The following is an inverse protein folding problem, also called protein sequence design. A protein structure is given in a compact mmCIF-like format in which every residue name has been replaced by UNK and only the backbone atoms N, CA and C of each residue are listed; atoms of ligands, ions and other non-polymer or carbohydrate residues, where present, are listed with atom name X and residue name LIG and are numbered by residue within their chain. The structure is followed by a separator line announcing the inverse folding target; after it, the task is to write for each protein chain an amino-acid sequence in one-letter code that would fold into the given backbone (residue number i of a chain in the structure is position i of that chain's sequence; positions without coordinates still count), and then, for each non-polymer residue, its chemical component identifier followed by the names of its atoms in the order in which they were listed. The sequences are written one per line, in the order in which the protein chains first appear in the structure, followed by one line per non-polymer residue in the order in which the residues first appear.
data_IF_571480139885
#
_entry.id   IF_571480139885
#
_cell.length_a   1.000
_cell.length_b   1.000
_cell.length_c   1.000
_cell.angle_alpha   90.00
_cell.angle_beta   90.00
_cell.angle_gamma   90.00
#
_symmetry.space_group_name_H-M   'P 1'
#
loop_
_entity.id
_entity.type
_entity.pdbx_description
1 polymer ?
#
# COMPACT_ATOMS: atom_id res chain seq x y z
N UNK A 1 -0.55 13.78 -5.42
CA UNK A 1 -1.18 13.36 -6.37
C UNK A 1 -1.09 12.48 -7.60
N UNK A 2 -2.31 11.26 -7.73
CA UNK A 2 -2.27 10.30 -8.86
C UNK A 2 -2.97 11.24 -9.64
N UNK A 3 -2.19 12.24 -10.71
CA UNK A 3 -3.31 12.73 -11.78
C UNK A 3 -4.17 11.56 -12.82
N UNK A 4 -3.79 9.95 -13.06
CA UNK A 4 -4.68 9.11 -13.49
C UNK A 4 -5.15 8.63 -12.56
N UNK A 5 -5.80 8.64 -11.37
CA UNK A 5 -6.91 8.21 -10.56
C UNK A 5 -7.64 9.56 -10.76
N UNK A 6 -7.28 10.55 -10.73
CA UNK A 6 -8.09 11.72 -10.77
C UNK A 6 -9.04 11.99 -11.98
N UNK A 7 -8.35 12.24 -12.85
CA UNK A 7 -8.42 11.73 -14.43
C UNK A 7 -9.25 11.04 -14.91
N UNK A 8 -9.29 9.46 -14.14
CA UNK A 8 -10.25 8.01 -14.51
C UNK A 8 -11.16 8.36 -14.06
N UNK A 9 -11.54 9.18 -12.67
CA UNK A 9 -12.90 9.36 -11.76
C UNK A 9 -13.27 10.31 -12.58
N UNK A 10 -12.87 11.83 -13.23
CA UNK A 10 -13.79 12.44 -13.93
C UNK A 10 -14.47 11.85 -15.10
N UNK A 11 -13.69 10.64 -15.72
CA UNK A 11 -13.89 10.14 -16.82
C UNK A 11 -15.15 9.38 -16.50
N UNK A 12 -15.12 8.68 -15.64
CA UNK A 12 -16.10 7.63 -15.32
C UNK A 12 -17.36 8.74 -14.99
N UNK A 13 -17.17 9.61 -14.29
CA UNK A 13 -18.25 10.12 -13.85
C UNK A 13 -19.04 11.12 -15.07
N UNK A 14 -18.06 11.90 -16.13
CA UNK A 14 -18.12 12.45 -17.20
C UNK A 14 -19.19 10.86 -18.42
N UNK A 15 -18.64 9.82 -18.44
CA UNK A 15 -19.53 8.96 -19.23
C UNK A 15 -20.46 8.64 -18.33
N UNK A 16 -21.18 8.59 -17.49
CA UNK A 16 -22.19 8.15 -16.73
C UNK A 16 -23.15 9.19 -17.02
N UNK A 17 -22.76 10.80 -16.79
CA UNK A 17 -23.88 11.63 -17.03
C UNK A 17 -23.92 11.86 -18.75
N UNK A 18 -22.84 11.63 -19.40
CA UNK A 18 -23.20 11.50 -20.81
C UNK A 18 -24.03 10.48 -21.43
N UNK A 19 -23.99 9.58 -21.01
CA UNK A 19 -24.66 7.93 -21.06
C UNK A 19 -26.15 8.49 -20.99
N UNK A 20 -26.56 9.14 -19.59
CA UNK A 20 -27.61 9.22 -19.09
C UNK A 20 -28.43 10.33 -19.87
N UNK A 21 -27.82 11.58 -20.31
CA UNK A 21 -28.29 12.46 -21.26
C UNK A 21 -28.82 12.35 -22.56
N UNK A 22 -28.06 11.17 -23.44
CA UNK A 22 -28.39 10.58 -24.70
C UNK A 22 -29.53 9.50 -24.92
N UNK A 23 -30.02 8.79 -23.47
CA UNK A 23 -31.32 8.11 -22.66
C UNK A 23 -32.25 9.08 -22.67
N UNK A 24 -32.27 10.33 -23.11
CA UNK A 24 -33.52 11.84 -22.27
C UNK A 24 -33.42 11.58 -20.95
N UNK A 25 -32.67 10.94 -19.71
CA UNK A 25 -33.00 11.36 -18.69
C UNK A 25 -32.48 12.66 -18.02
N UNK A 26 -33.23 13.03 -16.94
CA UNK A 26 -32.87 13.96 -15.63
C UNK A 26 -31.98 14.04 -14.90
N UNK A 27 -31.44 14.48 -14.99
CA UNK A 27 -30.27 14.31 -13.66
C UNK A 27 -30.55 14.11 -12.22
N UNK A 28 -32.06 15.18 -12.21
CA UNK A 28 -32.77 14.57 -10.92
C UNK A 28 -32.94 13.00 -10.34
N UNK A 29 -33.17 12.45 -11.85
CA UNK A 29 -33.67 11.16 -11.37
C UNK A 29 -32.28 9.62 -11.15
N UNK A 30 -31.19 10.73 -10.92
CA UNK A 30 -30.02 9.71 -10.87
C UNK A 30 -30.21 9.85 -9.18
N UNK A 31 -29.93 11.17 -8.69
CA UNK A 31 -29.70 11.04 -6.82
C UNK A 31 -30.98 10.67 -6.42
N UNK A 32 -31.08 9.06 -6.18
CA UNK A 32 -32.15 8.59 -5.32
C UNK A 32 -31.69 8.06 -3.91
N UNK A 33 -32.02 9.57 -2.92
CA UNK A 33 -31.38 9.22 -1.48
C UNK A 33 -31.64 7.44 -0.93
N UNK A 34 -32.68 7.27 -1.15
CA UNK A 34 -32.82 5.71 -0.63
C UNK A 34 -32.47 4.33 -1.00
N UNK A 35 -32.10 4.26 -2.52
CA UNK A 35 -31.02 3.89 -3.51
C UNK A 35 -29.91 3.62 -2.81
N UNK A 36 -29.37 5.31 -3.17
CA UNK A 36 -28.24 4.96 -2.25
C UNK A 36 -27.88 4.21 -0.52
N UNK A 37 -28.75 4.71 -0.07
CA UNK A 37 -28.37 4.17 1.79
C UNK A 37 -28.63 2.70 1.44
N UNK A 38 -29.40 1.87 0.12
CA UNK A 38 -28.96 0.40 0.43
C UNK A 38 -27.70 0.64 -0.19
N UNK A 39 -27.79 0.84 -1.31
CA UNK A 39 -26.12 0.57 -1.86
C UNK A 39 -25.29 0.63 -0.68
N UNK A 40 -25.03 1.59 -0.27
CA UNK A 40 -23.61 2.08 0.43
C UNK A 40 -23.75 1.55 2.12
N UNK A 41 -24.72 0.88 2.17
CA UNK A 41 -25.05 0.22 3.63
C UNK A 41 -24.94 -1.29 3.72
N UNK A 42 -25.60 -1.50 2.69
CA UNK A 42 -25.33 -2.59 1.85
C UNK A 42 -24.12 -3.25 1.88
N UNK A 43 -23.62 -2.36 1.20
CA UNK A 43 -22.13 -2.91 0.71
C UNK A 43 -20.94 -2.93 1.90
N UNK A 44 -21.22 -1.68 2.50
CA UNK A 44 -20.13 -1.78 4.14
C UNK A 44 -20.47 -2.99 4.85
N UNK A 45 -21.73 -3.10 5.19
CA UNK A 45 -22.37 -4.34 5.95
C UNK A 45 -21.87 -5.39 5.82
N UNK A 46 -22.29 -6.02 3.81
CA UNK A 46 -21.46 -7.10 3.30
C UNK A 46 -20.44 -7.29 3.81
N UNK A 47 -19.40 -6.12 3.15
CA UNK A 47 -17.69 -5.78 3.47
C UNK A 47 -17.30 -6.48 4.57
N UNK A 48 -17.99 -5.52 5.67
CA UNK A 48 -17.07 -5.77 7.26
C UNK A 48 -17.63 -7.20 7.64
N UNK A 49 -18.90 -8.05 7.27
CA UNK A 49 -19.22 -9.35 7.39
C UNK A 49 -18.21 -10.13 6.71
N UNK A 50 -17.89 -9.99 5.87
CA UNK A 50 -16.44 -10.62 5.28
C UNK A 50 -15.33 -10.43 5.59
N UNK A 51 -14.71 -9.50 5.62
CA UNK A 51 -13.32 -9.07 6.09
C UNK A 51 -13.18 -9.30 7.74
N UNK A 52 -12.27 -9.51 8.35
CA UNK A 52 -11.57 -9.14 9.41
C UNK A 52 -11.56 -7.57 9.85
N UNK A 53 -12.21 -7.65 11.16
CA UNK A 53 -12.04 -5.87 11.42
C UNK A 53 -10.70 -4.99 11.32
N UNK A 54 -9.85 -5.85 11.04
CA UNK A 54 -7.94 -5.64 11.54
C UNK A 54 -7.93 -5.17 9.73
N UNK A 55 -8.56 -6.10 8.73
CA UNK A 55 -8.05 -5.59 7.50
C UNK A 55 -9.31 -4.45 6.40
N UNK A 56 -10.32 -4.26 7.03
CA UNK A 56 -10.82 -3.67 6.74
C UNK A 56 -10.94 -1.86 7.40
N UNK A 57 -10.42 -1.60 8.71
CA UNK A 57 -9.94 -0.95 9.29
C UNK A 57 -8.94 -0.33 8.05
N UNK A 58 -7.34 -0.99 7.79
CA UNK A 58 -6.66 -0.87 7.03
C UNK A 58 -7.31 -0.33 5.66
N UNK A 59 -7.81 -0.73 5.05
CA UNK A 59 -8.75 -0.90 3.80
C UNK A 59 -9.30 0.40 3.56
N UNK A 60 -9.78 1.18 4.79
CA UNK A 60 -10.52 2.39 4.92
C UNK A 60 -9.16 3.47 4.93
N UNK A 61 -8.16 3.29 5.76
CA UNK A 61 -6.97 4.06 5.59
C UNK A 61 -6.03 3.97 4.03
N UNK A 62 -6.60 3.18 3.31
CA UNK A 62 -5.98 2.54 2.08
C UNK A 62 -6.80 3.74 1.11
N UNK A 63 -7.49 4.09 1.17
CA UNK A 63 -8.59 4.35 0.46
C UNK A 63 -8.04 6.09 0.15
N UNK A 64 -6.87 6.58 1.34
CA UNK A 64 -6.47 8.02 0.91
C UNK A 64 -5.51 7.66 -0.02
N UNK A 65 -4.64 6.58 -0.36
CA UNK A 65 -3.68 5.94 -1.64
C UNK A 65 -4.57 6.41 -2.97
N UNK A 66 -5.50 6.49 -2.77
CA UNK A 66 -6.51 6.43 -4.64
C UNK A 66 -5.75 7.62 -4.74
N UNK A 67 -5.78 8.80 -3.91
CA UNK A 67 -5.29 10.43 -4.65
C UNK A 67 -4.04 10.82 -4.18
N UNK A 68 -3.67 10.16 -2.71
CA UNK A 68 -2.05 10.08 -2.30
C UNK A 68 -1.40 9.14 -2.16
N UNK A 69 -0.85 8.17 -3.26
CA UNK A 69 0.22 7.18 -3.14
C UNK A 69 1.20 7.20 -2.39
N UNK A 70 1.91 6.22 -1.75
CA UNK A 70 3.27 6.79 -0.77
C UNK A 70 4.23 6.91 -1.75
N UNK A 71 4.86 7.66 -1.54
CA UNK A 71 6.31 8.18 -2.61
C UNK A 71 7.08 6.94 -2.19
N UNK A 72 7.70 6.67 -3.54
CA UNK A 72 8.86 5.64 -3.79
C UNK A 72 10.39 6.48 -3.33
N UNK A 73 10.29 5.59 -2.32
CA UNK A 73 12.01 5.85 -1.43
C UNK A 73 12.76 5.21 -2.24
N UNK A 74 13.21 4.08 -3.23
CA UNK A 74 13.59 3.85 -4.56
C UNK A 74 15.52 3.88 -4.47
N UNK A 75 15.04 5.49 -4.85
CA UNK A 75 16.38 5.59 -5.13
C UNK A 75 17.43 6.43 -3.70
N UNK A 76 16.79 6.47 -2.93
CA UNK A 76 17.04 6.90 -1.41
C UNK A 76 17.80 5.59 -0.77
N UNK A 77 16.87 4.38 -0.95
CA UNK A 77 17.21 3.54 -0.14
C UNK A 77 18.04 2.85 -0.99
N UNK A 78 18.43 2.85 -2.66
CA UNK A 78 19.78 2.04 -3.56
C UNK A 78 21.27 2.29 -3.11
N UNK A 79 21.06 3.90 -2.74
CA UNK A 79 22.11 4.68 -2.21
C UNK A 79 22.95 4.39 -0.75
N UNK A 80 21.66 4.39 -0.15
CA UNK A 80 22.20 3.52 1.18
C UNK A 80 22.59 2.23 1.24
N UNK A 81 22.34 1.23 0.75
CA UNK A 81 22.51 -0.18 0.39
C UNK A 81 24.21 0.24 -0.41
N UNK A 82 24.23 0.75 -1.38
CA UNK A 82 25.52 0.90 -1.99
C UNK A 82 26.56 1.52 -0.83
N UNK A 83 25.92 2.20 0.27
CA UNK A 83 27.20 2.73 1.24
C UNK A 83 26.91 1.85 2.50
N UNK A 84 26.04 1.02 2.34
CA UNK A 84 26.29 -0.32 3.30
C UNK A 84 26.97 -1.15 2.79
N UNK A 85 27.05 -1.45 1.65
CA UNK A 85 28.24 -2.33 0.75
C UNK A 85 29.50 -1.96 0.96
N UNK A 86 30.25 -0.78 0.70
CA UNK A 86 31.19 -0.24 1.05
C UNK A 86 31.80 0.00 2.17
N UNK A 87 30.58 0.18 3.17
CA UNK A 87 31.21 0.17 5.12
C UNK A 87 31.54 -1.26 5.28
N UNK A 88 30.46 -2.22 4.44
CA UNK A 88 31.01 -3.94 5.39
C UNK A 88 32.13 -4.54 4.67
N UNK A 89 32.52 -3.52 3.38
CA UNK A 89 33.84 -4.10 2.57
C UNK A 89 34.91 -3.51 3.47
N UNK A 90 34.51 -2.14 3.37
CA UNK A 90 35.82 -1.67 4.26
C UNK A 90 36.43 -1.58 5.75
N UNK A 91 35.28 -1.67 6.16
CA UNK A 91 35.20 -1.74 7.72
C UNK A 91 34.51 -2.80 8.93
N UNK A 92 34.71 -3.69 8.19
CA UNK A 92 33.60 -5.21 8.09
C UNK A 92 32.31 -4.91 8.43
N UNK A 93 31.50 -6.42 8.78
CA UNK A 93 30.28 -6.21 8.93
C UNK A 93 29.73 -5.90 10.04
N UNK A 94 30.42 -5.69 10.94
CA UNK A 94 29.87 -4.77 12.36
C UNK A 94 30.07 -3.87 12.23
N UNK A 95 30.84 -2.96 11.37
CA UNK A 95 30.42 -1.63 11.24
C UNK A 95 29.20 -1.08 10.89
N UNK A 96 28.43 -2.10 10.21
CA UNK A 96 26.92 -1.72 10.11
C UNK A 96 25.24 -1.51 11.36
N UNK A 97 26.83 -2.14 12.15
CA UNK A 97 25.52 -1.71 13.79
C UNK A 97 25.19 0.74 13.64
N UNK A 98 26.16 0.78 12.89
CA UNK A 98 25.73 2.28 13.22
C UNK A 98 24.49 2.61 12.31
N UNK A 99 24.47 2.03 11.62
CA UNK A 99 22.90 2.37 10.70
C UNK A 99 21.55 1.67 10.53
N UNK A 100 21.64 0.85 12.64
CA UNK A 100 20.31 0.58 12.94
C UNK A 100 19.77 1.45 13.47
N UNK A 101 19.83 2.82 13.95
CA UNK A 101 18.83 3.42 13.87
C UNK A 101 18.45 4.14 12.97
N UNK A 102 17.78 3.27 11.98
CA UNK A 102 16.69 4.03 11.19
C UNK A 102 15.78 4.19 12.09
N UNK A 103 14.34 4.28 11.40
CA UNK A 103 12.85 4.63 11.12
C UNK A 103 12.40 3.10 11.06
N UNK A 104 12.89 2.63 9.24
CA UNK A 104 12.30 1.57 8.76
C UNK A 104 12.94 0.02 9.90
N UNK A 105 12.05 -0.25 10.65
CA UNK A 105 11.99 -1.67 10.93
C UNK A 105 12.57 -2.90 10.76
N UNK A 106 12.31 -3.15 8.91
CA UNK A 106 12.53 -4.09 8.25
C UNK A 106 14.09 -3.91 7.74
N UNK A 107 14.66 -2.73 7.59
CA UNK A 107 15.68 -2.48 7.29
C UNK A 107 16.59 -2.41 8.61
N UNK A 108 16.03 -2.50 9.98
CA UNK A 108 16.65 -2.48 10.93
C UNK A 108 16.89 -3.81 11.22
N UNK A 109 16.43 -4.89 11.23
CA UNK A 109 15.75 -5.97 11.23
C UNK A 109 16.46 -6.88 10.03
N UNK A 110 17.07 -6.84 9.13
CA UNK A 110 17.94 -7.00 7.86
C UNK A 110 19.43 -6.70 8.87
N UNK A 111 19.86 -5.20 8.41
CA UNK A 111 21.03 -5.30 9.15
C UNK A 111 21.20 -5.91 10.21
N UNK A 112 20.44 -5.91 11.12
CA UNK A 112 20.81 -6.97 12.33
C UNK A 112 21.47 -8.50 12.71
N UNK A 113 20.39 -8.87 11.59
CA UNK A 113 20.64 -10.37 10.85
C UNK A 113 21.78 -10.61 9.88
N UNK A 114 22.03 -9.58 9.75
CA UNK A 114 23.67 -8.93 8.64
C UNK A 114 24.84 -9.08 9.97
N UNK A 115 24.81 -8.43 10.20
CA UNK A 115 25.79 -8.30 11.85
C UNK A 115 25.75 -9.87 12.54
N UNK A 116 25.09 -10.33 12.47
CA UNK A 116 25.22 -11.97 13.58
C UNK A 116 25.53 -12.42 13.01
N UNK A 117 25.99 -12.70 11.62
CA UNK A 117 26.30 -13.68 10.46
C UNK A 117 25.42 -14.70 10.06
N UNK A 118 24.03 -14.27 9.77
CA UNK A 118 23.14 -15.07 9.19
C UNK A 118 23.61 -15.32 8.42
N UNK A 119 23.49 -16.76 7.13
CA UNK A 119 23.72 -17.33 6.07
C UNK A 119 22.86 -16.69 5.03
N UNK A 120 23.37 -16.23 3.80
CA UNK A 120 22.60 -15.18 2.94
C UNK A 120 21.21 -15.88 2.69
N UNK A 121 21.44 -17.47 2.30
CA UNK A 121 20.31 -18.15 1.45
C UNK A 121 19.18 -18.29 3.25
N UNK A 122 19.31 -18.01 3.92
CA UNK A 122 18.73 -18.08 5.66
C UNK A 122 17.97 -16.58 5.67
N UNK A 123 18.82 -15.95 5.37
CA UNK A 123 18.45 -14.19 5.54
C UNK A 123 17.34 -13.52 4.64
N UNK A 124 17.83 -14.18 3.40
CA UNK A 124 16.65 -14.09 1.89
C UNK A 124 15.51 -14.63 3.17
N UNK A 125 15.44 -16.24 2.77
CA UNK A 125 14.03 -16.69 3.29
C UNK A 125 13.14 -16.28 4.48
N UNK A 126 13.92 -15.56 5.58
CA UNK A 126 13.70 -14.66 6.33
C UNK A 126 12.73 -13.70 6.06
N UNK A 127 13.68 -12.58 5.59
CA UNK A 127 13.01 -11.20 4.89
C UNK A 127 12.00 -11.75 3.87
N UNK A 128 11.82 -12.72 2.68
CA UNK A 128 10.79 -13.06 2.44
C UNK A 128 9.81 -13.33 2.80
N UNK A 129 10.08 -13.95 3.77
CA UNK A 129 8.85 -14.91 4.53
C UNK A 129 7.66 -13.50 4.77
N UNK A 130 8.48 -12.21 5.89
CA UNK A 130 8.15 -11.17 6.51
C UNK A 130 7.41 -10.21 5.58
N UNK A 131 7.87 -10.22 3.86
CA UNK A 131 8.14 -9.31 2.93
C UNK A 131 6.56 -10.12 2.19
N UNK A 132 6.16 -11.54 2.23
CA UNK A 132 5.04 -12.02 2.05
C UNK A 132 4.01 -11.84 2.90
N UNK A 133 4.07 -11.88 4.54
CA UNK A 133 3.09 -11.97 5.00
C UNK A 133 2.49 -10.53 5.13
N UNK A 134 3.36 -9.37 4.88
CA UNK A 134 2.95 -7.97 4.20
C UNK A 134 2.28 -7.48 3.09
N UNK A 135 2.50 -8.21 1.89
CA UNK A 135 2.17 -8.00 1.13
C UNK A 135 0.24 -8.84 0.99
N UNK A 136 0.53 -10.08 2.16
CA UNK A 136 -0.93 -10.75 2.00
C UNK A 136 -1.91 -9.82 2.83
N UNK A 137 -1.15 -9.87 3.55
CA UNK A 137 -2.30 -8.25 4.45
C UNK A 137 -2.76 -7.42 4.13
N UNK A 138 -1.58 -6.71 3.43
CA UNK A 138 -2.09 -5.43 2.21
C UNK A 138 -2.87 -5.61 1.05
N UNK A 139 -2.83 -7.00 0.58
CA UNK A 139 -3.89 -7.59 -0.72
C UNK A 139 -5.03 -7.97 -0.11
N UNK A 140 -5.09 -8.38 1.65
CA UNK A 140 -6.34 -8.28 1.80
C UNK A 140 -7.35 -7.63 2.28
N UNK A 141 -6.41 -6.54 2.89
CA UNK A 141 -7.17 -5.34 3.04
C UNK A 141 -7.60 -4.27 1.84
N UNK A 142 -7.12 -4.29 0.37
CA UNK A 142 -7.39 -3.36 -0.78
C UNK A 142 -8.36 -4.52 -1.62
N UNK A 143 -8.89 -5.43 -0.77
CA UNK A 143 -10.06 -6.24 -1.52
C UNK A 143 -11.21 -5.56 -0.59
#
# INVERSE_FOLDING_TARGET
MDWASVAGLALALAGILVGHTLDGGKFASLIQPAAFAIVVVGTLGATLLQSERRSFMLGLRMLRWVFIPPKSGRDLLSREIALWSLTARRDGLLSLEQYMGTQDKFIQKGLRLVVDGIQPDKLRSLLETDINAYEMRERQAAR
#
